data_IF_075277706411
#
_entry.id   IF_075277706411
#
_cell.length_a   1.000
_cell.length_b   1.000
_cell.length_c   1.000
_cell.angle_alpha   90.00
_cell.angle_beta   90.00
_cell.angle_gamma   90.00
#
_symmetry.space_group_name_H-M   'P 1'
#
loop_
_entity.id
_entity.type
_entity.pdbx_description
1 polymer ?
#
# COMPACT_ATOMS: atom_id res chain seq x y z
N UNK A 1 -10.90 4.86 10.89
CA UNK A 1 -11.16 4.45 9.64
C UNK A 1 -10.50 3.05 9.05
N UNK A 2 -11.21 2.31 7.75
CA UNK A 2 -10.65 1.20 7.48
C UNK A 2 -9.71 1.61 6.40
N UNK A 3 -8.54 0.73 6.88
CA UNK A 3 -7.45 1.19 5.71
C UNK A 3 -7.26 -0.11 5.22
N UNK A 4 -7.27 -0.62 3.62
CA UNK A 4 -7.11 -1.94 2.79
C UNK A 4 -6.07 -1.30 2.21
N UNK A 5 -4.76 -2.34 3.01
CA UNK A 5 -3.19 -2.35 2.51
C UNK A 5 -3.45 -3.45 1.67
N UNK A 6 -2.78 -3.50 0.11
CA UNK A 6 -2.73 -4.43 -0.37
C UNK A 6 -0.98 -4.46 -0.46
N UNK A 7 -0.66 -5.14 -0.26
CA UNK A 7 0.84 -5.48 0.38
C UNK A 7 1.14 -5.17 1.40
N UNK A 8 0.66 -5.08 2.56
CA UNK A 8 0.95 -4.34 4.19
C UNK A 8 2.27 -4.90 4.76
N UNK A 9 3.14 -6.09 4.48
CA UNK A 9 4.01 -6.62 5.03
C UNK A 9 5.42 -6.09 4.12
N UNK A 10 5.46 -5.41 3.19
CA UNK A 10 6.53 -5.02 2.41
C UNK A 10 6.66 -3.84 3.40
N UNK A 11 8.17 -2.80 3.22
CA UNK A 11 8.29 -1.74 3.89
C UNK A 11 7.61 -0.92 3.88
N UNK A 12 7.39 0.04 2.91
CA UNK A 12 6.47 0.71 3.17
C UNK A 12 4.83 0.73 3.56
N UNK A 13 4.89 -0.62 2.95
CA UNK A 13 3.21 -1.11 3.49
C UNK A 13 3.19 -1.28 5.27
N UNK A 14 4.47 -2.06 5.61
CA UNK A 14 4.48 -2.04 6.90
C UNK A 14 4.37 -0.87 7.95
N UNK A 15 5.76 0.22 7.48
CA UNK A 15 4.93 1.60 8.55
C UNK A 15 3.74 2.20 8.53
N UNK A 16 3.19 2.05 6.81
CA UNK A 16 2.03 3.03 6.93
C UNK A 16 1.37 1.75 8.00
N UNK A 17 1.11 0.61 7.89
CA UNK A 17 -0.04 -0.33 8.93
C UNK A 17 0.64 0.06 10.10
N UNK A 18 1.88 0.27 10.51
CA UNK A 18 2.22 0.93 11.56
C UNK A 18 1.39 1.84 12.40
N UNK A 19 1.57 3.16 11.73
CA UNK A 19 1.50 4.24 11.66
C UNK A 19 -0.44 4.73 11.60
N UNK A 20 -0.89 3.46 10.89
CA UNK A 20 -2.10 3.70 11.29
C UNK A 20 -3.12 2.97 12.37
N UNK A 21 -2.33 1.79 12.57
CA UNK A 21 -2.82 1.00 13.79
C UNK A 21 -2.48 2.33 15.47
N UNK A 22 -1.10 2.64 15.29
CA UNK A 22 -1.15 3.69 16.43
C UNK A 22 -2.08 5.14 16.45
N UNK A 23 -2.68 5.33 15.43
CA UNK A 23 -3.91 6.14 15.14
C UNK A 23 -5.33 5.49 15.78
N UNK A 24 -4.97 4.18 15.94
CA UNK A 24 -6.72 3.21 16.49
C UNK A 24 -7.39 2.94 15.06
N UNK A 25 -6.74 3.17 13.64
CA UNK A 25 -7.27 2.63 12.74
C UNK A 25 -7.20 1.25 12.49
N UNK A 26 -8.41 0.50 11.98
CA UNK A 26 -8.64 -0.59 11.09
C UNK A 26 -7.94 -0.43 9.84
N UNK A 27 -6.86 -1.73 9.63
CA UNK A 27 -6.13 -2.32 8.59
C UNK A 27 -5.92 -3.44 8.54
N UNK A 28 -6.89 -3.36 7.13
CA UNK A 28 -6.69 -4.58 6.72
C UNK A 28 -5.95 -4.86 5.14
N UNK A 29 -5.11 -6.37 6.19
CA UNK A 29 -3.66 -6.72 5.05
C UNK A 29 -4.70 -7.79 3.86
N UNK A 30 -4.54 -7.36 2.77
CA UNK A 30 -4.78 -8.10 1.70
C UNK A 30 -3.17 -8.37 1.43
N UNK A 31 -2.60 -10.30 1.06
CA UNK A 31 -1.93 -10.12 0.55
C UNK A 31 -1.89 -10.63 -0.96
N UNK A 32 -0.87 -9.90 -1.50
CA UNK A 32 -0.92 -9.74 -2.41
C UNK A 32 0.58 -10.44 -3.11
N UNK A 33 1.56 -10.47 -2.59
CA UNK A 33 2.77 -11.31 -2.81
C UNK A 33 4.07 -11.09 -1.68
N UNK A 34 3.23 -11.73 -0.41
CA UNK A 34 4.28 -11.34 0.52
C UNK A 34 4.88 -13.13 0.56
N UNK A 35 4.49 -13.93 -0.22
CA UNK A 35 5.40 -15.54 0.25
C UNK A 35 6.84 -15.18 -0.97
N UNK A 36 7.29 -13.93 -1.44
CA UNK A 36 8.63 -13.93 -2.08
C UNK A 36 9.20 -12.62 -1.38
N UNK A 37 8.91 -12.30 -0.15
CA UNK A 37 9.72 -11.67 0.67
C UNK A 37 10.41 -12.79 1.55
N UNK A 38 11.25 -12.32 2.12
CA UNK A 38 11.96 -12.58 3.26
C UNK A 38 11.12 -13.47 4.28
N UNK A 39 11.36 -14.65 4.51
CA UNK A 39 10.48 -15.41 5.19
C UNK A 39 10.75 -15.31 6.91
N UNK A 40 11.55 -14.85 7.01
CA UNK A 40 12.35 -14.38 8.63
C UNK A 40 11.44 -12.91 8.79
N UNK A 41 11.92 -12.16 8.11
CA UNK A 41 11.28 -11.09 8.09
C UNK A 41 9.74 -10.83 7.79
N UNK A 42 8.75 -12.01 7.41
CA UNK A 42 7.83 -11.44 7.74
C UNK A 42 6.81 -12.33 8.53
N UNK A 43 7.63 -13.41 9.03
CA UNK A 43 7.13 -14.08 10.45
C UNK A 43 7.25 -12.79 11.40
N UNK A 44 8.56 -12.01 11.56
CA UNK A 44 8.90 -10.90 12.83
C UNK A 44 8.00 -9.71 12.83
N UNK A 45 7.79 -9.16 11.07
CA UNK A 45 6.38 -8.55 11.31
C UNK A 45 4.67 -8.86 11.50
N UNK A 46 4.69 -10.18 11.11
CA UNK A 46 3.18 -10.32 11.45
C UNK A 46 3.04 -10.85 13.16
N UNK A 47 4.19 -10.99 13.71
CA UNK A 47 4.31 -10.99 15.29
C UNK A 47 3.94 -9.80 15.70
N UNK A 48 4.38 -8.34 15.39
CA UNK A 48 4.54 -7.59 15.43
C UNK A 48 3.26 -6.65 15.45
N UNK A 49 2.02 -7.02 13.99
CA UNK A 49 0.78 -6.71 14.20
C UNK A 49 -0.43 -7.47 14.77
N UNK A 50 0.37 -8.73 14.79
CA UNK A 50 -1.18 -10.20 15.20
C UNK A 50 -1.18 -9.66 16.47
N UNK A 51 -0.75 -9.13 17.19
CA UNK A 51 -1.36 -8.91 18.42
C UNK A 51 -2.49 -7.41 18.75
N UNK A 52 -2.49 -6.73 17.76
CA UNK A 52 -3.57 -5.64 17.72
C UNK A 52 -4.66 -6.22 16.99
N UNK A 53 -5.64 -5.78 17.62
CA UNK A 53 -7.13 -6.28 17.42
C UNK A 53 -7.57 -5.50 15.70
N UNK A 54 -6.90 -4.72 15.55
CA UNK A 54 -6.88 -3.99 14.63
C UNK A 54 -6.69 -4.16 13.12
N UNK A 55 -5.57 -4.81 13.27
CA UNK A 55 -4.89 -5.51 12.33
C UNK A 55 -5.31 -6.92 11.25
N UNK A 56 -5.98 -7.05 10.73
CA UNK A 56 -6.77 -8.13 10.19
C UNK A 56 -5.92 -8.62 8.54
N UNK A 57 -5.69 -9.48 9.08
CA UNK A 57 -5.11 -10.49 7.69
C UNK A 57 -6.32 -11.30 6.66
N UNK A 58 -6.43 -10.43 5.32
CA UNK A 58 -7.64 -11.49 4.56
C UNK A 58 -7.19 -11.66 3.04
N UNK A 59 -8.08 -12.72 2.88
CA UNK A 59 -7.63 -12.71 1.11
C UNK A 59 -8.18 -11.81 0.31
N UNK A 60 -7.53 -11.97 -0.87
CA UNK A 60 -7.53 -11.03 -1.76
C UNK A 60 -8.80 -11.39 -2.48
N UNK A 61 -9.86 -12.22 -2.23
CA UNK A 61 -11.16 -12.63 -2.68
C UNK A 61 -12.11 -12.22 -1.69
N UNK A 62 -11.58 -11.64 -0.64
CA UNK A 62 -12.96 -10.75 0.35
C UNK A 62 -12.50 -9.13 0.05
N UNK A 63 -11.80 -8.92 -0.62
CA UNK A 63 -12.04 -7.10 -0.72
C UNK A 63 -12.86 -6.77 -0.73
N UNK A 64 -14.05 -6.73 -1.22
CA UNK A 64 -15.23 -6.27 -1.61
C UNK A 64 -16.23 -5.95 0.14
N UNK A 65 -15.56 -7.04 0.56
CA UNK A 65 -16.05 -7.20 2.15
C UNK A 65 -15.03 -6.48 2.75
N UNK A 66 -14.53 -6.44 2.91
CA UNK A 66 -13.47 -5.10 3.43
C UNK A 66 -13.82 -4.09 3.03
N UNK A 67 -13.99 -3.38 1.94
CA UNK A 67 -14.07 -1.94 2.06
C UNK A 67 -15.96 -1.61 1.98
N UNK A 68 -16.99 -2.60 2.35
CA UNK A 68 -17.90 -2.00 3.05
C UNK A 68 -17.82 -1.22 4.24
N UNK A 69 -18.44 -0.64 4.00
CA UNK A 69 -18.64 0.72 4.90
C UNK A 69 -17.86 1.67 4.89
N UNK A 70 -16.94 1.95 3.76
CA UNK A 70 -16.06 3.03 3.82
C UNK A 70 -14.73 2.73 4.02
N UNK A 71 -13.93 2.21 3.19
CA UNK A 71 -12.33 2.78 3.54
C UNK A 71 -11.40 3.16 2.49
N UNK A 72 -10.32 3.07 2.80
CA UNK A 72 -9.32 3.72 1.65
C UNK A 72 -8.28 2.53 1.06
N UNK A 73 -8.15 2.84 0.11
CA UNK A 73 -7.25 1.41 -0.55
C UNK A 73 -5.68 1.84 -0.91
N UNK A 74 -4.91 1.38 -0.20
CA UNK A 74 -2.97 1.55 -0.42
C UNK A 74 -2.66 0.24 -1.16
N UNK A 75 -1.64 0.88 -2.30
CA UNK A 75 -1.38 -0.07 -2.51
C UNK A 75 0.48 0.66 -2.76
N UNK A 76 1.31 0.04 -1.96
CA UNK A 76 2.77 0.26 -2.03
C UNK A 76 3.72 -0.27 -2.86
N UNK A 77 3.14 0.02 -4.38
CA UNK A 77 3.66 -0.54 -5.29
C UNK A 77 5.58 -0.82 -5.19
N UNK A 78 6.26 0.16 -4.25
CA UNK A 78 7.60 0.75 -4.49
C UNK A 78 8.20 -0.55 -3.59
N UNK A 79 7.36 -1.69 -3.01
CA UNK A 79 7.59 -2.43 -1.82
C UNK A 79 8.27 -3.78 -2.90
N UNK A 80 7.45 -3.81 -4.37
CA UNK A 80 7.63 -4.78 -4.92
C UNK A 80 9.39 -4.50 -5.98
N UNK A 81 9.76 -2.84 -6.13
CA UNK A 81 10.24 -2.70 -7.47
C UNK A 81 11.31 -3.65 -7.40
N UNK A 82 11.84 -4.64 -6.62
CA UNK A 82 13.24 -5.42 -6.29
C UNK A 82 12.93 -6.40 -6.79
N UNK A 83 11.46 -6.89 -6.79
CA UNK A 83 11.18 -8.27 -7.46
C UNK A 83 11.97 -8.68 -8.44
N UNK A 84 12.23 -9.62 -9.64
CA UNK A 84 12.34 -10.62 -10.31
C UNK A 84 10.93 -10.05 -11.70
N UNK A 85 11.16 -10.13 -12.78
CA UNK A 85 9.86 -9.62 -13.96
C UNK A 85 9.08 -11.09 -13.50
N UNK A 86 8.98 -11.90 -13.09
CA UNK A 86 8.13 -13.30 -12.63
C UNK A 86 7.37 -13.02 -11.71
N UNK A 87 7.72 -12.75 -10.48
CA UNK A 87 7.57 -11.96 -9.73
C UNK A 87 6.47 -10.82 -9.25
N UNK A 88 7.00 -9.62 -10.27
CA UNK A 88 6.14 -8.71 -10.63
C UNK A 88 5.03 -9.19 -11.60
N UNK A 89 5.16 -9.97 -12.03
CA UNK A 89 3.88 -10.34 -13.12
C UNK A 89 2.91 -11.03 -12.49
N UNK A 90 3.02 -11.94 -11.67
CA UNK A 90 2.63 -12.30 -10.26
C UNK A 90 1.64 -11.10 -9.53
N UNK A 91 2.29 -10.51 -9.07
CA UNK A 91 1.70 -9.49 -8.07
C UNK A 91 0.88 -8.40 -9.57
N UNK A 92 1.44 -8.43 -10.30
CA UNK A 92 0.42 -7.28 -11.08
C UNK A 92 -1.01 -7.86 -11.56
N UNK A 93 -0.80 -9.32 -11.54
CA UNK A 93 -2.24 -10.29 -12.14
C UNK A 93 -3.15 -10.28 -10.98
N UNK A 94 -2.62 -9.98 -9.61
CA UNK A 94 -3.55 -10.68 -8.45
C UNK A 94 -3.63 -8.82 -8.32
N UNK A 95 -3.05 -7.85 -8.31
CA UNK A 95 -3.27 -6.35 -8.34
C UNK A 95 -4.72 -6.37 -8.99
N UNK A 96 -4.55 -6.59 -10.49
CA UNK A 96 -5.78 -6.23 -11.78
C UNK A 96 -7.05 -6.95 -10.89
N UNK A 97 -6.74 -8.49 -10.50
CA UNK A 97 -7.73 -8.75 -10.12
C UNK A 97 -8.49 -8.88 -8.65
N UNK A 98 -8.03 -7.91 -7.73
CA UNK A 98 -8.26 -7.22 -6.76
C UNK A 98 -9.48 -5.85 -7.29
N UNK A 99 -8.60 -5.18 -8.39
CA UNK A 99 -8.73 -3.91 -8.43
C UNK A 99 -9.99 -3.86 -8.93
N UNK A 100 -9.83 -4.65 -10.53
CA UNK A 100 -11.48 -5.40 -11.04
C UNK A 100 -12.49 -5.27 -10.45
N UNK A 101 -12.14 -5.91 -9.05
CA UNK A 101 -13.35 -6.24 -8.35
C UNK A 101 -14.22 -4.68 -7.85
N UNK A 102 -13.26 -3.76 -7.51
CA UNK A 102 -13.83 -2.38 -7.04
C UNK A 102 -13.77 -1.17 -8.04
N UNK A 103 -13.53 -1.96 -9.50
CA UNK A 103 -13.90 -0.64 -10.85
C UNK A 103 -15.52 0.16 -10.26
N UNK A 104 -16.16 -0.11 -10.14
CA UNK A 104 -17.62 0.62 -9.99
C UNK A 104 -17.43 1.42 -8.65
N UNK A 105 -16.71 1.17 -7.46
CA UNK A 105 -16.82 1.97 -6.28
C UNK A 105 -15.58 3.42 -6.38
N UNK A 106 -16.68 4.07 -5.25
CA UNK A 106 -15.97 5.46 -5.62
C UNK A 106 -15.61 5.55 -4.15
N UNK A 107 -13.48 4.83 -4.22
CA UNK A 107 -13.06 5.09 -2.91
C UNK A 107 -11.40 5.53 -3.00
N UNK A 108 -11.66 5.76 -1.72
CA UNK A 108 -9.92 6.96 -1.95
C UNK A 108 -9.24 5.63 -2.28
N UNK A 109 -8.28 6.13 -3.85
CA UNK A 109 -7.05 4.86 -4.26
C UNK A 109 -5.62 6.04 -3.74
N UNK A 110 -4.81 5.18 -3.15
CA UNK A 110 -3.30 5.66 -3.13
C UNK A 110 -2.88 4.64 -3.71
N UNK A 111 -0.72 4.90 -4.59
CA UNK A 111 -0.16 4.03 -4.90
C UNK A 111 1.07 4.47 -4.76
N UNK A 112 1.99 3.76 -4.31
CA UNK A 112 3.55 4.71 -4.04
C UNK A 112 4.30 4.09 -5.33
N UNK A 113 4.87 4.87 -6.03
CA UNK A 113 6.11 4.43 -7.28
C UNK A 113 7.40 4.71 -6.82
N UNK A 114 8.29 4.67 -7.11
CA UNK A 114 10.09 5.37 -7.29
C UNK A 114 9.94 6.23 -8.36
N UNK A 115 10.75 7.52 -8.13
CA UNK A 115 10.93 8.10 -9.19
C UNK A 115 11.88 7.60 -10.75
N UNK A 116 12.50 6.93 -10.30
CA UNK A 116 13.65 6.69 -10.91
C UNK A 116 13.21 5.63 -12.24
N UNK A 117 12.06 4.50 -11.84
CA UNK A 117 11.84 3.47 -12.40
C UNK A 117 10.51 3.46 -12.83
N UNK A 118 9.98 3.06 -13.93
CA UNK A 118 8.73 2.76 -14.67
C UNK A 118 8.44 1.14 -14.69
N UNK A 119 8.43 0.64 -13.27
CA UNK A 119 8.30 -0.96 -13.01
C UNK A 119 6.93 -1.59 -13.35
N UNK A 120 5.70 -0.78 -13.20
CA UNK A 120 4.90 -1.12 -13.51
C UNK A 120 3.98 -0.82 -14.54
N UNK A 121 4.58 -0.60 -15.65
CA UNK A 121 3.88 0.42 -17.19
C UNK A 121 2.67 -0.30 -17.11
N UNK A 122 2.30 -1.66 -17.10
CA UNK A 122 1.39 -2.79 -17.36
C UNK A 122 0.01 -2.61 -16.04
N UNK A 123 0.76 -2.25 -15.11
CA UNK A 123 -0.40 -2.02 -13.80
C UNK A 123 -0.78 -0.31 -14.11
N UNK A 124 -0.35 0.60 -14.95
CA UNK A 124 -0.32 2.06 -15.11
C UNK A 124 -1.33 2.17 -16.21
N UNK A 125 -1.28 1.54 -17.01
CA UNK A 125 -1.59 1.16 -18.18
C UNK A 125 -3.21 0.65 -17.63
N UNK A 126 -3.50 -0.18 -16.86
CA UNK A 126 -4.40 -1.17 -16.48
C UNK A 126 -5.33 -0.19 -15.26
N UNK A 127 -4.76 0.52 -14.66
CA UNK A 127 -5.21 1.14 -13.41
C UNK A 127 -5.76 2.27 -14.25
N UNK A 128 -5.19 2.75 -15.35
CA UNK A 128 -6.07 3.99 -15.63
C UNK A 128 -7.36 3.24 -16.61
N UNK A 129 -7.37 2.17 -17.12
CA UNK A 129 -8.71 1.51 -17.69
C UNK A 129 -9.75 1.33 -16.38
N UNK A 130 -9.19 0.13 -15.40
CA UNK A 130 -9.94 -0.12 -14.47
C UNK A 130 -10.54 1.30 -14.00
N UNK A 131 -10.26 2.17 -13.65
CA UNK A 131 -10.92 3.51 -12.94
C UNK A 131 -10.59 4.43 -13.30
N UNK A 132 -10.68 4.52 -14.78
CA UNK A 132 -11.43 5.44 -15.71
C UNK A 132 -12.57 6.48 -15.43
N UNK A 133 -13.34 6.31 -14.78
CA UNK A 133 -14.31 6.55 -13.93
C UNK A 133 -14.32 7.18 -12.64
N UNK A 134 -13.37 6.76 -11.77
CA UNK A 134 -13.10 6.76 -10.26
C UNK A 134 -12.17 7.90 -10.48
N UNK A 135 -12.89 9.31 -9.33
CA UNK A 135 -12.35 10.80 -9.59
C UNK A 135 -11.16 10.88 -8.41
N UNK A 136 -10.81 9.66 -7.62
CA UNK A 136 -9.97 9.60 -6.26
C UNK A 136 -8.65 8.71 -6.51
N UNK A 137 -8.17 8.87 -6.99
CA UNK A 137 -7.26 8.01 -7.05
C UNK A 137 -5.92 9.36 -7.37
N UNK A 138 -5.35 8.73 -6.56
CA UNK A 138 -3.51 9.67 -6.06
C UNK A 138 -2.31 8.62 -6.25
N UNK A 139 -1.51 8.99 -7.61
CA UNK A 139 0.06 8.18 -7.52
C UNK A 139 0.92 9.11 -6.91
N UNK A 140 1.74 8.49 -5.91
CA UNK A 140 2.73 9.23 -5.05
C UNK A 140 3.88 8.64 -5.38
N UNK A 141 4.90 9.15 -5.99
CA UNK A 141 6.11 8.99 -6.45
C UNK A 141 7.03 9.77 -5.24
N UNK A 142 7.67 8.41 -4.62
CA UNK A 142 8.77 8.76 -3.38
C UNK A 142 10.29 8.50 -3.79
N UNK A 143 10.91 9.48 -3.61
CA UNK A 143 12.57 9.14 -3.51
C UNK A 143 12.91 7.94 -3.54
N UNK A 144 14.08 7.55 -4.39
CA UNK A 144 14.82 6.26 -3.72
C UNK A 144 15.60 6.07 -3.13
N UNK A 145 16.19 7.10 -2.24
CA UNK A 145 16.40 6.60 -0.85
C UNK A 145 15.59 5.87 0.05
N UNK A 146 14.52 5.73 0.00
CA UNK A 146 13.16 5.15 0.77
C UNK A 146 13.73 3.56 0.50
N UNK A 147 15.74 3.60 1.03
CA UNK A 147 16.24 2.31 1.31
C UNK A 147 16.48 1.55 2.49
N UNK A 148 14.97 1.16 3.18
CA UNK A 148 14.99 0.77 4.19
C UNK A 148 15.12 -1.13 4.58
N UNK A 149 16.63 -1.15 4.29
CA UNK A 149 17.23 -2.70 4.08
C UNK A 149 17.60 -2.43 5.59
N UNK A 150 17.69 -2.04 6.41
CA UNK A 150 18.17 -1.81 7.98
C UNK A 150 17.03 -1.60 9.08
N UNK A 151 16.10 -1.94 9.21
CA UNK A 151 15.51 -1.35 10.27
C UNK A 151 14.80 -2.50 10.72
N UNK A 152 15.67 -3.39 10.73
CA UNK A 152 14.97 -5.31 11.53
C UNK A 152 16.19 -5.53 12.50
N UNK A 153 17.45 -5.24 12.42
CA UNK A 153 18.11 -5.10 12.99
C UNK A 153 18.26 -4.54 14.75
N UNK A 154 17.04 -4.49 15.26
CA UNK A 154 16.78 -4.27 16.79
C UNK A 154 17.19 -3.00 17.87
N UNK A 155 17.19 -1.91 16.44
CA UNK A 155 17.27 -0.36 17.30
C UNK A 155 16.02 0.62 16.61
N UNK A 156 15.38 0.08 17.71
CA UNK A 156 13.72 0.62 18.14
C UNK A 156 14.05 2.41 17.74
N UNK A 157 14.00 3.11 16.82
CA UNK A 157 14.22 4.58 17.13
C UNK A 157 12.63 4.77 16.93
N UNK A 158 12.31 5.72 18.28
CA UNK A 158 11.37 6.29 18.63
C UNK A 158 10.92 7.56 17.71
N UNK A 159 11.41 7.90 16.98
CA UNK A 159 11.01 8.70 15.92
C UNK A 159 10.78 8.59 14.70
N UNK A 160 9.14 8.68 14.08
CA UNK A 160 8.49 8.93 12.84
C UNK A 160 9.35 9.35 11.58
N UNK A 161 10.26 8.57 10.75
CA UNK A 161 10.62 9.04 9.76
C UNK A 161 9.62 10.37 9.24
N UNK A 162 9.99 11.70 8.60
CA UNK A 162 9.77 12.57 8.41
C UNK A 162 8.88 12.30 6.59
N UNK A 163 9.77 11.64 6.33
CA UNK A 163 8.78 11.33 4.88
C UNK A 163 8.06 10.60 5.71
N UNK A 164 7.21 9.55 6.26
CA UNK A 164 6.51 8.86 6.37
C UNK A 164 5.14 10.36 7.06
N UNK A 165 5.80 10.83 7.87
CA UNK A 165 5.17 11.51 8.33
C UNK A 165 4.12 12.80 7.24
N UNK A 166 4.90 13.24 6.35
CA UNK A 166 4.11 13.73 4.84
C UNK A 166 3.37 12.72 4.45
N UNK A 167 4.15 11.97 4.14
CA UNK A 167 3.41 10.71 2.91
C UNK A 167 1.62 10.45 3.68
N UNK A 168 1.78 10.54 5.18
CA UNK A 168 0.79 10.47 6.09
C UNK A 168 -0.33 11.33 5.96
N UNK A 169 -0.07 12.60 5.88
CA UNK A 169 -0.43 14.22 6.32
C UNK A 169 -1.03 13.92 4.35
N UNK A 170 -0.22 13.45 3.55
CA UNK A 170 -0.84 13.47 2.28
C UNK A 170 -1.97 12.10 2.33
N UNK A 171 -2.16 10.97 2.87
CA UNK A 171 -3.09 10.54 2.32
C UNK A 171 -4.45 10.90 3.31
N UNK A 172 -4.06 11.45 4.35
CA UNK A 172 -5.13 12.21 5.27
C UNK A 172 -5.95 13.39 4.34
N UNK A 173 -5.39 14.09 3.85
CA UNK A 173 -5.76 15.43 3.51
C UNK A 173 -6.59 15.47 2.01
N UNK A 174 -6.32 13.89 1.16
CA UNK A 174 -6.76 13.98 0.11
C UNK A 174 -7.76 12.59 -0.28
N UNK A 175 -8.06 11.71 1.42
CA UNK A 175 -9.46 10.88 1.76
C UNK A 175 -10.38 11.98 1.96
N UNK A 176 -10.25 13.11 2.32
CA UNK A 176 -11.38 13.83 2.84
C UNK A 176 -11.73 15.21 1.64
N UNK A 177 -10.72 15.07 0.56
CA UNK A 177 -10.75 15.54 -0.75
C UNK A 177 -11.48 15.26 -1.69
N UNK A 178 -11.86 16.39 -3.02
CA UNK A 178 -12.31 15.49 -4.39
C UNK A 178 -11.17 16.14 -5.00
N UNK A 179 -10.51 15.20 -5.60
CA UNK A 179 -9.31 15.43 -6.12
C UNK A 179 -8.80 14.48 -7.14
N UNK A 180 -8.81 15.05 -8.37
CA UNK A 180 -8.32 13.69 -9.49
C UNK A 180 -6.69 13.66 -9.54
N UNK A 181 -5.96 12.41 -10.20
CA UNK A 181 -4.50 12.46 -10.57
C UNK A 181 -4.16 13.41 -10.99
N UNK A 182 -2.78 14.38 -10.00
CA UNK A 182 -1.76 14.91 -9.91
C UNK A 182 -0.91 14.34 -9.23
N UNK A 183 0.65 14.10 -10.38
CA UNK A 183 1.67 13.65 -9.68
C UNK A 183 1.90 14.88 -8.54
N UNK A 184 1.72 14.73 -7.50
CA UNK A 184 1.36 16.04 -6.38
C UNK A 184 2.68 15.57 -5.72
N UNK A 185 3.91 14.98 -5.78
CA UNK A 185 5.02 14.51 -4.78
C UNK A 185 5.95 14.42 -5.50
N UNK A 186 7.14 14.78 -5.77
CA UNK A 186 8.49 15.17 -6.14
C UNK A 186 9.16 15.10 -4.86
N UNK A 187 9.49 14.57 -3.90
CA UNK A 187 9.66 14.89 -2.39
C UNK A 187 11.17 14.35 -3.09
#
# INVERSE_FOLDING_TARGET
>A
MKNIILGSLGTLGFDLSKRFLELGEAVFHINIGDEFLDEQKLEEKKMLFGRNCNFQERCYTEILEAVEGGARIIVPLIDWERFDERKKQIVTDRLILCLERLRNMEIPFFTFISQKKDIFEKLKTNLSSIFSQQKRIQIITVPEQYEWMNRIDGEEQEESDPLIEEIFALIDRETHGEHQLIDKLKI
#
